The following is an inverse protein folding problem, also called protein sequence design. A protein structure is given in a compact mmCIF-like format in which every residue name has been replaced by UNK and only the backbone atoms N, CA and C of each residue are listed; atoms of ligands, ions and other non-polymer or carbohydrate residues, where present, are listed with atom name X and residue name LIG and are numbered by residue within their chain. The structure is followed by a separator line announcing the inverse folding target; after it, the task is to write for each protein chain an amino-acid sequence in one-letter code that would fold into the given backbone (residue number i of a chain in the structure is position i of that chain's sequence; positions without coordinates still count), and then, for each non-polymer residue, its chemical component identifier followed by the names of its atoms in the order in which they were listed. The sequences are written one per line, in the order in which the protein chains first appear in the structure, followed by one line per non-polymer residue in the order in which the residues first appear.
data_IF_334223668200
#
_entry.id   IF_334223668200
#
_cell.length_a   1.000
_cell.length_b   1.000
_cell.length_c   1.000
_cell.angle_alpha   90.00
_cell.angle_beta   90.00
_cell.angle_gamma   90.00
#
_symmetry.space_group_name_H-M   'P 1'
#
loop_
_entity.id
_entity.type
_entity.pdbx_description
1 polymer ?
#
# COMPACT_ATOMS: atom_id res chain seq x y z
N UNK A 1 -30.94 5.10 -10.69
CA UNK A 1 -31.35 3.75 -10.34
C UNK A 1 -30.21 2.96 -9.91
N UNK A 2 -29.60 2.63 -8.76
CA UNK A 2 -27.69 2.71 -8.36
C UNK A 2 -28.22 1.00 -8.35
N UNK A 3 -27.43 0.13 -9.06
CA UNK A 3 -27.05 -1.04 -8.22
C UNK A 3 -25.67 -1.20 -7.28
N UNK A 4 -26.17 -1.12 -6.04
CA UNK A 4 -25.20 -1.94 -5.20
C UNK A 4 -24.87 -3.16 -5.49
N UNK A 5 -23.56 -3.81 -5.61
CA UNK A 5 -23.62 -4.87 -5.33
C UNK A 5 -23.32 -5.50 -4.66
N UNK A 6 -24.49 -5.98 -3.79
CA UNK A 6 -24.58 -6.44 -2.25
C UNK A 6 -23.39 -7.95 -1.92
N UNK A 7 -22.60 -7.70 -1.42
CA UNK A 7 -21.96 -8.74 -0.62
C UNK A 7 -22.78 -9.54 0.24
N UNK A 8 -23.09 -10.81 -0.52
CA UNK A 8 -23.95 -12.01 -0.07
C UNK A 8 -22.89 -13.30 0.70
N UNK A 9 -23.20 -12.65 2.06
CA UNK A 9 -22.26 -13.43 2.78
C UNK A 9 -22.93 -14.90 3.52
N UNK A 10 -22.79 -16.06 2.41
CA UNK A 10 -23.29 -17.12 3.03
C UNK A 10 -23.19 -18.48 3.84
N UNK A 11 -23.41 -18.43 5.17
CA UNK A 11 -22.92 -19.75 6.12
C UNK A 11 -23.71 -20.23 5.81
N UNK A 12 -23.25 -21.61 5.39
CA UNK A 12 -23.82 -23.12 4.97
C UNK A 12 -23.04 -23.62 5.98
N UNK A 13 -23.91 -24.16 7.16
CA UNK A 13 -23.72 -24.93 7.72
C UNK A 13 -23.83 -26.22 7.61
N UNK A 14 -22.97 -26.98 7.63
CA UNK A 14 -23.17 -28.53 7.29
C UNK A 14 -22.34 -29.09 8.96
N UNK A 15 -23.35 -29.60 9.52
CA UNK A 15 -22.78 -30.77 10.36
C UNK A 15 -21.19 -30.29 11.46
N UNK A 16 -21.87 -29.79 12.83
CA UNK A 16 -20.66 -29.80 13.44
C UNK A 16 -19.06 -28.98 13.31
N UNK A 17 -19.11 -28.33 12.42
CA UNK A 17 -17.46 -27.81 12.50
C UNK A 17 -17.66 -26.93 12.01
N UNK A 18 -17.64 -25.59 12.44
CA UNK A 18 -17.88 -24.19 11.95
C UNK A 18 -16.59 -23.74 10.83
N UNK A 19 -16.83 -24.12 9.44
CA UNK A 19 -15.88 -23.48 8.11
C UNK A 19 -16.31 -21.93 8.05
N UNK A 20 -15.82 -21.17 8.14
CA UNK A 20 -16.30 -19.79 7.26
C UNK A 20 -15.35 -19.96 5.81
N UNK A 21 -16.44 -19.83 4.89
CA UNK A 21 -16.04 -19.38 3.71
C UNK A 21 -16.13 -17.93 3.11
N UNK A 22 -15.33 -17.38 3.01
CA UNK A 22 -15.33 -15.93 2.33
C UNK A 22 -15.63 -16.12 0.81
N UNK A 23 -16.18 -15.72 -0.04
CA UNK A 23 -16.65 -15.73 -1.26
C UNK A 23 -16.66 -14.52 -1.99
N UNK A 24 -15.41 -13.85 -2.24
CA UNK A 24 -15.65 -13.09 -3.27
C UNK A 24 -16.13 -12.87 -4.68
N UNK A 25 -16.69 -12.05 -5.30
CA UNK A 25 -17.10 -11.75 -6.55
C UNK A 25 -16.36 -11.23 -7.43
N UNK A 26 -15.37 -11.87 -7.72
CA UNK A 26 -14.52 -10.82 -8.54
C UNK A 26 -13.09 -11.59 -8.69
N UNK A 27 -12.85 -12.26 -8.17
CA UNK A 27 -11.84 -13.45 -7.74
C UNK A 27 -11.46 -14.29 -6.76
N UNK A 28 -12.02 -15.27 -7.58
CA UNK A 28 -11.55 -17.27 -6.85
C UNK A 28 -10.72 -16.93 -6.06
N UNK A 29 -10.81 -16.43 -4.46
CA UNK A 29 -9.59 -16.85 -3.43
C UNK A 29 -10.32 -17.96 -2.85
N UNK A 30 -10.14 -19.23 -3.47
CA UNK A 30 -10.68 -20.02 -2.34
C UNK A 30 -9.45 -20.76 -1.10
N UNK A 31 -10.03 -19.33 -0.46
CA UNK A 31 -8.98 -20.54 1.28
C UNK A 31 -10.00 -22.04 1.24
N UNK A 32 -8.57 -22.57 0.68
CA UNK A 32 -9.36 -24.08 1.58
C UNK A 32 -9.11 -24.18 2.39
N UNK A 33 -10.71 -24.58 3.17
CA UNK A 33 -10.33 -24.77 4.76
C UNK A 33 -9.47 -25.65 5.28
N UNK A 34 -8.71 -25.75 6.08
CA UNK A 34 -7.85 -26.49 6.70
C UNK A 34 -8.37 -28.09 7.25
N UNK A 35 -8.09 -28.99 6.29
CA UNK A 35 -7.82 -30.64 6.65
C UNK A 35 -7.32 -30.73 8.15
N UNK A 36 -7.88 -30.89 8.92
CA UNK A 36 -7.26 -31.49 9.92
C UNK A 36 -6.92 -32.74 9.54
N UNK A 37 -6.17 -33.40 9.83
CA UNK A 37 -5.08 -34.96 9.82
C UNK A 37 -6.38 -35.32 11.08
N UNK A 38 -6.56 -36.62 11.31
CA UNK A 38 -7.47 -37.43 11.88
C UNK A 38 -6.40 -37.46 13.21
N UNK A 39 -5.24 -37.00 13.11
CA UNK A 39 -4.79 -36.85 14.64
C UNK A 39 -4.38 -35.69 15.16
N UNK A 40 -5.42 -34.79 14.55
CA UNK A 40 -5.54 -33.11 15.47
C UNK A 40 -4.43 -32.41 14.96
N UNK A 41 -3.23 -32.45 14.27
CA UNK A 41 -2.22 -31.84 13.45
C UNK A 41 -2.79 -31.04 12.45
N UNK A 42 -2.04 -29.60 12.53
CA UNK A 42 -2.26 -28.83 11.72
C UNK A 42 -1.13 -29.36 10.14
N UNK A 43 -1.47 -28.88 9.25
CA UNK A 43 -1.17 -29.56 7.80
C UNK A 43 -0.01 -28.53 7.64
N UNK A 44 1.03 -28.84 7.60
CA UNK A 44 2.96 -27.67 7.35
C UNK A 44 2.01 -27.01 6.37
N UNK A 45 1.20 -26.87 5.33
CA UNK A 45 0.74 -26.27 4.86
C UNK A 45 -0.08 -24.83 5.03
N UNK A 46 -0.76 -25.52 6.26
CA UNK A 46 -1.47 -24.53 7.02
C UNK A 46 -0.64 -23.14 8.35
N UNK A 47 0.66 -23.96 8.49
CA UNK A 47 1.78 -22.97 9.29
C UNK A 47 2.52 -21.93 8.35
N UNK A 48 3.12 -22.78 7.36
CA UNK A 48 3.15 -21.68 6.08
C UNK A 48 2.25 -20.84 6.03
N UNK A 49 0.87 -20.62 5.99
CA UNK A 49 -0.11 -19.54 5.50
C UNK A 49 -0.01 -18.70 6.70
N UNK A 50 -0.16 -19.03 7.87
CA UNK A 50 0.11 -18.43 9.17
C UNK A 50 1.47 -17.52 9.17
N UNK A 51 2.08 -17.99 8.70
CA UNK A 51 3.93 -17.53 8.69
C UNK A 51 4.00 -16.07 7.54
N UNK A 52 4.20 -15.24 8.08
CA UNK A 52 4.45 -14.20 7.03
C UNK A 52 5.98 -14.69 5.90
N UNK A 53 5.94 -14.93 5.29
CA UNK A 53 7.31 -14.91 4.21
C UNK A 53 7.78 -13.82 3.98
N UNK A 54 8.91 -14.06 4.48
CA UNK A 54 10.11 -12.76 4.14
C UNK A 54 10.04 -12.45 2.71
N UNK A 55 9.98 -11.11 2.65
CA UNK A 55 10.04 -10.41 1.43
C UNK A 55 10.57 -9.86 0.90
N UNK A 56 11.36 -10.24 -0.38
CA UNK A 56 12.10 -10.07 -1.48
C UNK A 56 12.94 -9.06 -0.93
N UNK A 57 14.63 -8.14 -0.75
CA UNK A 57 14.79 -7.10 -0.78
C UNK A 57 14.30 -5.78 -1.59
N UNK A 58 14.14 -5.99 -2.74
CA UNK A 58 13.24 -5.33 -3.58
C UNK A 58 12.23 -5.28 -4.29
N UNK A 59 11.28 -5.64 -3.05
CA UNK A 59 9.65 -5.31 -3.23
C UNK A 59 8.93 -3.96 -3.38
N UNK A 60 8.51 -3.69 -4.09
CA UNK A 60 7.83 -2.69 -4.52
C UNK A 60 6.63 -2.53 -3.73
N UNK A 61 6.78 -1.98 -2.60
CA UNK A 61 5.67 -1.84 -1.77
C UNK A 61 5.06 -0.05 -1.78
N UNK A 62 4.29 0.06 -0.36
CA UNK A 62 3.95 1.38 -0.43
C UNK A 62 4.78 2.07 -0.09
N UNK A 63 4.59 3.40 -1.07
CA UNK A 63 5.24 4.10 -0.88
C UNK A 63 5.94 5.10 0.31
N UNK A 64 6.94 5.71 1.16
CA UNK A 64 7.14 6.79 2.28
C UNK A 64 8.12 7.56 1.82
N UNK A 65 7.30 9.01 2.02
CA UNK A 65 8.76 10.06 2.28
C UNK A 65 9.28 10.20 3.35
N UNK A 66 10.61 10.25 3.11
CA UNK A 66 11.52 9.90 4.00
C UNK A 66 11.54 11.15 5.36
N UNK A 67 11.80 11.43 5.93
CA UNK A 67 12.38 12.56 7.25
C UNK A 67 14.07 12.49 7.37
N UNK A 68 14.53 13.64 7.38
CA UNK A 68 15.68 12.85 8.39
C UNK A 68 15.60 13.30 9.86
N UNK A 69 16.96 12.81 10.68
CA UNK A 69 17.09 12.15 11.74
C UNK A 69 16.28 13.50 12.76
N UNK A 70 16.52 14.87 12.29
CA UNK A 70 15.69 16.09 13.00
C UNK A 70 14.14 16.58 13.06
N UNK A 71 13.74 15.01 12.23
CA UNK A 71 12.23 15.30 11.59
C UNK A 71 12.33 16.70 10.48
N UNK A 72 12.82 16.76 9.84
CA UNK A 72 12.96 17.79 8.68
C UNK A 72 13.00 16.70 7.57
N UNK A 73 11.80 17.46 6.74
CA UNK A 73 11.43 16.81 5.64
C UNK A 73 12.83 16.85 4.29
N UNK A 74 12.78 15.56 3.35
CA UNK A 74 13.34 15.23 2.62
C UNK A 74 13.28 15.87 1.08
N UNK A 75 11.59 16.01 1.45
CA UNK A 75 11.09 16.27 0.03
C UNK A 75 11.34 17.79 -0.07
N UNK A 76 12.00 18.84 -1.75
CA UNK A 76 12.39 19.32 -2.01
C UNK A 76 11.13 20.06 -2.54
N UNK A 77 10.12 19.61 -2.96
CA UNK A 77 9.31 19.73 -3.91
C UNK A 77 9.46 20.40 -5.47
N UNK A 78 10.49 19.32 -6.09
CA UNK A 78 11.07 19.57 -7.20
C UNK A 78 10.47 18.96 -8.47
N UNK A 79 9.15 18.03 -8.17
CA UNK A 79 7.87 17.82 -9.06
C UNK A 79 8.78 16.77 -10.29
N UNK A 80 9.88 15.72 -10.19
CA UNK A 80 10.96 15.23 -10.94
C UNK A 80 10.33 13.88 -10.54
N UNK A 81 9.03 13.61 -9.42
CA UNK A 81 9.40 11.77 -9.58
C UNK A 81 7.35 11.93 -10.03
N UNK A 82 7.24 13.36 -9.91
CA UNK A 82 5.53 13.38 -10.72
C UNK A 82 6.22 13.33 -12.26
N UNK A 83 7.22 14.14 -13.11
CA UNK A 83 7.06 14.14 -14.40
C UNK A 83 7.84 12.52 -14.95
N UNK A 84 8.63 11.78 -13.91
CA UNK A 84 9.02 10.49 -14.85
C UNK A 84 7.53 9.91 -14.58
N UNK A 85 6.98 9.75 -13.46
CA UNK A 85 5.42 8.99 -13.51
C UNK A 85 5.20 8.57 -14.99
N UNK A 86 4.79 7.17 -15.19
CA UNK A 86 4.20 6.99 -16.57
C UNK A 86 2.90 6.92 -16.04
N UNK A 87 1.89 6.58 -15.06
CA UNK A 87 0.57 6.65 -14.82
C UNK A 87 0.28 8.26 -14.63
N UNK A 88 0.72 8.73 -14.53
CA UNK A 88 0.68 10.05 -13.67
C UNK A 88 -0.23 10.56 -12.52
N UNK A 89 0.36 9.38 -11.75
CA UNK A 89 -0.40 9.51 -10.14
C UNK A 89 0.13 10.28 -9.01
N UNK A 90 1.16 10.39 -9.15
CA UNK A 90 1.51 11.55 -8.33
C UNK A 90 1.29 12.98 -8.48
N UNK A 91 1.10 13.84 -7.90
CA UNK A 91 0.81 15.24 -7.73
C UNK A 91 1.59 16.03 -6.81
N UNK A 92 2.35 16.82 -6.96
CA UNK A 92 3.66 17.81 -6.39
C UNK A 92 3.24 19.20 -6.50
N UNK A 93 3.53 19.54 -5.36
CA UNK A 93 3.97 21.43 -5.66
C UNK A 93 4.91 21.87 -4.64
N UNK A 94 5.83 22.13 -4.68
CA UNK A 94 6.84 23.43 -3.98
C UNK A 94 6.51 24.47 -3.29
N UNK A 95 6.88 24.53 -2.05
CA UNK A 95 6.42 26.25 -1.56
C UNK A 95 7.73 26.54 -1.39
N UNK A 96 7.94 27.84 -1.27
CA UNK A 96 8.98 28.39 -0.27
C UNK A 96 9.23 28.25 1.29
N UNK A 97 10.25 27.66 1.80
CA UNK A 97 11.00 27.46 3.27
C UNK A 97 10.47 28.68 3.64
N UNK A 98 9.85 28.65 4.78
CA UNK A 98 10.11 29.90 6.29
C UNK A 98 11.15 30.18 6.91
N UNK A 99 12.28 30.98 6.70
CA UNK A 99 13.55 30.58 7.47
C UNK A 99 13.40 30.80 8.59
N UNK A 100 12.22 31.47 9.61
CA UNK A 100 11.87 31.46 11.01
C UNK A 100 12.06 29.74 11.76
N UNK A 101 10.55 29.05 10.78
CA UNK A 101 10.95 27.91 10.85
C UNK A 101 10.65 26.94 10.21
N UNK A 102 11.85 26.31 9.53
CA UNK A 102 11.99 25.77 8.64
C UNK A 102 11.30 24.25 8.19
N UNK A 103 10.64 23.81 7.47
CA UNK A 103 10.24 22.32 6.95
C UNK A 103 11.45 21.71 6.59
N UNK A 104 12.27 21.88 5.24
CA UNK A 104 13.16 21.43 4.91
C UNK A 104 14.68 21.63 5.65
N UNK A 105 15.74 21.21 5.16
CA UNK A 105 16.74 21.98 5.20
C UNK A 105 17.45 22.86 4.20
N UNK A 106 16.77 22.90 2.77
CA UNK A 106 16.50 23.85 1.52
C UNK A 106 15.48 24.92 1.73
N UNK A 107 15.73 25.61 0.80
CA UNK A 107 15.09 26.69 0.46
C UNK A 107 13.51 26.82 0.16
N UNK A 108 13.23 25.33 -0.28
CA UNK A 108 11.97 24.93 -0.75
C UNK A 108 11.42 23.85 -0.20
N UNK A 109 10.31 23.12 0.18
CA UNK A 109 10.24 21.85 0.40
C UNK A 109 8.30 21.32 -0.37
N UNK A 110 8.21 20.35 -0.31
CA UNK A 110 7.26 19.73 -0.59
C UNK A 110 5.60 20.00 0.04
N UNK A 111 5.00 21.04 -0.39
CA UNK A 111 4.00 21.77 0.01
C UNK A 111 2.34 20.57 0.05
N UNK A 112 2.52 20.38 -1.26
CA UNK A 112 1.16 19.48 -1.53
C UNK A 112 2.27 18.18 -2.05
N UNK A 113 1.62 16.98 -1.85
CA UNK A 113 2.27 15.75 -2.10
C UNK A 113 1.50 14.88 -2.20
N UNK A 114 0.55 14.31 -3.31
CA UNK A 114 -0.55 13.20 -3.60
C UNK A 114 -0.08 12.42 -4.16
N UNK A 115 -0.28 10.98 -4.02
CA UNK A 115 -0.05 9.58 -4.83
C UNK A 115 -1.50 8.90 -4.88
N UNK A 116 -2.21 8.82 -6.05
CA UNK A 116 -3.12 8.47 -6.18
C UNK A 116 -2.80 6.61 -6.80
N UNK A 117 -3.20 5.97 -5.70
CA UNK A 117 -3.27 4.53 -5.55
C UNK A 117 -3.30 4.00 -6.43
N UNK A 118 -4.83 4.33 -7.45
CA UNK A 118 -5.76 3.59 -7.99
C UNK A 118 -5.16 3.91 -9.57
N UNK A 119 -4.01 4.83 -9.18
CA UNK A 119 -3.37 4.56 -10.98
C UNK A 119 -2.31 4.00 -10.65
N UNK A 120 -1.16 3.95 -9.54
CA UNK A 120 -0.07 3.60 -9.46
C UNK A 120 0.52 2.33 -9.81
N UNK A 121 0.95 2.10 -10.36
CA UNK A 121 1.83 0.62 -11.07
C UNK A 121 2.84 0.36 -10.36
N UNK A 122 3.47 0.86 -9.15
CA UNK A 122 4.53 0.22 -8.50
C UNK A 122 5.75 0.23 -8.60
N UNK A 123 6.11 0.94 -10.09
CA UNK A 123 6.90 1.04 -11.00
C UNK A 123 8.65 1.18 -10.51
N UNK A 124 8.84 2.12 -9.04
CA UNK A 124 9.90 2.54 -8.86
C UNK A 124 10.65 3.84 -9.34
N UNK A 125 10.00 3.96 -10.75
CA UNK A 125 10.81 5.23 -11.41
C UNK A 125 10.28 6.31 -10.24
N UNK A 126 9.65 6.91 -9.73
CA UNK A 126 10.05 7.83 -9.19
C UNK A 126 11.00 7.89 -7.63
N UNK A 127 11.18 6.36 -7.20
CA UNK A 127 12.33 6.58 -6.35
C UNK A 127 13.87 7.13 -7.02
N UNK A 128 13.85 6.66 -7.98
CA UNK A 128 15.20 6.88 -9.04
C UNK A 128 15.13 8.03 -9.10
N UNK A 129 14.35 8.66 -9.05
CA UNK A 129 14.31 10.05 -10.30
C UNK A 129 14.28 11.25 -8.81
N UNK A 130 14.34 10.62 -7.54
CA UNK A 130 14.25 11.48 -6.26
C UNK A 130 15.80 11.94 -5.93
N UNK A 131 15.96 13.30 -6.65
CA UNK A 131 17.29 13.81 -5.78
C UNK A 131 17.99 13.86 -4.10
N UNK A 132 17.17 13.90 -3.39
CA UNK A 132 17.00 13.79 -2.04
C UNK A 132 17.04 12.85 -1.66
N UNK A 133 15.81 11.42 -2.03
CA UNK A 133 16.13 10.13 -1.64
C UNK A 133 14.99 10.40 -0.52
N UNK A 134 13.74 11.12 -1.02
CA UNK A 134 12.90 11.46 -0.03
C UNK A 134 11.84 10.67 -0.19
N UNK A 135 11.61 10.10 -1.61
CA UNK A 135 10.34 8.97 -1.74
C UNK A 135 11.40 7.68 -1.67
N UNK A 136 10.81 6.82 -1.31
CA UNK A 136 11.14 5.46 -1.03
C UNK A 136 9.80 4.34 -0.95
N UNK A 137 9.87 3.09 -1.64
CA UNK A 137 9.31 2.02 -1.47
C UNK A 137 9.38 1.01 -0.32
N UNK A 138 8.08 1.07 0.18
CA UNK A 138 8.59 0.03 1.97
C UNK A 138 8.03 -1.08 1.16
N UNK A 139 8.46 -2.22 2.22
CA UNK A 139 7.94 -3.67 1.98
C UNK A 139 6.45 -4.26 2.04
N UNK A 140 5.78 -2.86 2.51
CA UNK A 140 4.22 -2.99 2.89
C UNK A 140 3.30 -2.91 1.74
N UNK A 141 2.91 -4.15 1.72
CA UNK A 141 1.78 -4.60 0.24
C UNK A 141 0.40 -4.65 0.62
N UNK A 142 0.26 -4.84 1.55
CA UNK A 142 -1.06 -5.82 2.13
C UNK A 142 -1.99 -4.47 2.74
N UNK A 143 -2.28 -3.71 1.87
CA UNK A 143 -2.97 -2.70 2.03
C UNK A 143 -4.40 -2.63 0.76
N UNK A 144 -5.26 -2.12 1.15
CA UNK A 144 -6.78 -1.90 0.49
C UNK A 144 -7.50 -0.39 0.91
N UNK A 145 -8.15 -0.25 -0.12
CA UNK A 145 -9.54 0.87 0.79
C UNK A 145 -10.82 0.43 0.08
N UNK A 146 -12.22 1.24 1.21
CA UNK A 146 -12.95 1.31 1.44
C UNK A 146 -13.62 2.41 0.30
N UNK A 147 -12.93 3.72 0.01
CA UNK A 147 -13.50 4.60 -0.82
C UNK A 147 -12.69 4.91 -1.70
N UNK A 148 -12.49 5.67 -2.65
CA UNK A 148 -11.15 6.03 -3.81
C UNK A 148 -10.85 7.34 -3.05
N UNK A 149 -11.05 7.95 -2.19
CA UNK A 149 -10.61 9.42 -1.66
C UNK A 149 -9.49 8.57 -0.48
N UNK A 150 -9.79 7.32 0.10
CA UNK A 150 -8.87 6.77 0.93
C UNK A 150 -7.79 6.30 0.06
N UNK A 151 -7.65 6.13 -1.49
CA UNK A 151 -6.58 5.93 -2.01
C UNK A 151 -5.78 7.17 -2.45
N UNK A 152 -5.75 8.36 -2.45
CA UNK A 152 -4.87 8.96 -2.13
C UNK A 152 -4.24 9.23 -1.11
N UNK A 153 -3.04 9.11 -1.18
CA UNK A 153 -2.19 8.90 -0.31
C UNK A 153 -1.61 10.50 0.02
N UNK A 154 -1.58 11.17 0.84
CA UNK A 154 -1.26 12.80 0.98
C UNK A 154 0.03 12.38 2.48
#
# INVERSE_FOLDING_TARGET
MGYFGGFLITARQRGGKNQVTTQYSGGRVRRRALKKSKNGEVSKRAEVMDEKIPKPERLHGRHVLNRYEDGMEKCIGCELCAAVCPAKCIHVRGADNNPENPTSPGERFGWIYEINYLRCIHCDLCVEACPTEAITESKLFEFSFTNRQDAIYT
#
